data_IF_253424100075
#
_entry.id   IF_253424100075
#
_cell.length_a   1.000
_cell.length_b   1.000
_cell.length_c   1.000
_cell.angle_alpha   90.00
_cell.angle_beta   90.00
_cell.angle_gamma   90.00
#
_symmetry.space_group_name_H-M   'P 1'
#
loop_
_entity.id
_entity.type
_entity.pdbx_description
1 polymer ?
#
# COMPACT_ATOMS: atom_id res chain seq x y z
N UNK A 1 34.09 -16.84 3.58
CA UNK A 1 32.11 -16.62 2.79
C UNK A 1 31.97 -14.86 2.21
N UNK A 2 33.32 -15.39 0.91
CA UNK A 2 33.79 -14.35 0.64
C UNK A 2 33.16 -14.78 -1.07
N UNK A 3 32.51 -15.05 -1.65
CA UNK A 3 32.05 -15.71 -2.76
C UNK A 3 31.08 -15.83 -3.52
N UNK A 4 29.89 -14.67 -2.44
CA UNK A 4 28.93 -14.86 -3.50
C UNK A 4 28.32 -13.44 -4.22
N UNK A 5 29.05 -12.41 -3.66
CA UNK A 5 28.77 -11.06 -4.27
C UNK A 5 29.04 -10.57 -5.87
N UNK A 6 29.78 -11.57 -6.00
CA UNK A 6 30.04 -11.22 -7.67
C UNK A 6 28.93 -11.82 -8.88
N UNK A 7 27.87 -12.48 -8.58
CA UNK A 7 27.14 -12.88 -10.00
C UNK A 7 25.81 -11.73 -10.20
N UNK A 8 25.79 -11.07 -9.53
CA UNK A 8 24.98 -9.72 -10.01
C UNK A 8 25.30 -8.41 -10.85
N UNK A 9 26.89 -8.44 -11.52
CA UNK A 9 27.83 -7.09 -12.21
C UNK A 9 26.98 -7.86 -13.91
N UNK A 10 26.36 -8.44 -13.92
CA UNK A 10 26.51 -8.70 -15.80
C UNK A 10 24.72 -9.09 -16.33
N UNK A 11 24.09 -8.43 -16.63
CA UNK A 11 23.01 -8.49 -18.02
C UNK A 11 22.58 -7.10 -18.20
N UNK A 12 22.10 -6.53 -19.36
CA UNK A 12 22.69 -4.90 -20.04
C UNK A 12 21.44 -4.24 -19.54
N UNK A 13 21.62 -2.88 -19.13
CA UNK A 13 20.81 -1.45 -19.87
C UNK A 13 20.37 -2.02 -21.57
N UNK A 14 18.90 -1.60 -21.43
CA UNK A 14 17.67 -0.79 -21.46
C UNK A 14 16.40 -1.24 -21.07
N UNK A 15 15.72 -0.99 -20.10
CA UNK A 15 14.40 -1.41 -20.20
C UNK A 15 14.12 0.01 -19.27
N UNK A 16 13.15 1.08 -19.88
CA UNK A 16 12.65 1.99 -19.13
C UNK A 16 11.41 1.68 -18.50
N UNK A 17 11.11 0.48 -17.67
CA UNK A 17 10.07 -0.33 -17.72
C UNK A 17 9.10 0.66 -16.51
N UNK A 18 7.97 0.84 -16.16
CA UNK A 18 7.22 1.43 -15.33
C UNK A 18 6.11 0.33 -14.60
N UNK A 19 6.12 0.80 -13.25
CA UNK A 19 5.15 0.27 -12.50
C UNK A 19 3.45 0.92 -13.13
N UNK A 20 3.13 0.69 -13.80
CA UNK A 20 1.96 1.41 -14.77
C UNK A 20 0.84 -0.08 -15.38
N UNK A 21 -0.20 -0.12 -14.90
CA UNK A 21 -0.79 -1.27 -15.64
C UNK A 21 -1.14 -0.95 -17.48
N UNK A 22 -0.65 0.02 -17.79
CA UNK A 22 -0.50 0.55 -19.28
C UNK A 22 0.61 -0.09 -19.86
N UNK A 23 1.89 -0.44 -19.29
CA UNK A 23 2.99 -0.43 -19.88
C UNK A 23 3.03 -1.96 -20.65
N UNK A 24 4.40 -2.72 -21.07
CA UNK A 24 4.38 -3.68 -22.12
C UNK A 24 5.23 -4.69 -21.79
N UNK A 25 5.74 -4.57 -20.14
CA UNK A 25 6.42 -5.06 -19.22
C UNK A 25 5.40 -6.62 -19.40
N UNK A 26 5.70 -8.22 -18.88
CA UNK A 26 4.56 -9.30 -18.97
C UNK A 26 4.47 -9.32 -17.39
N UNK A 27 6.20 -9.06 -16.63
CA UNK A 27 6.01 -9.12 -15.09
C UNK A 27 6.68 -8.36 -14.14
N UNK A 28 6.35 -7.86 -13.56
CA UNK A 28 7.54 -7.00 -12.70
C UNK A 28 7.20 -7.28 -11.08
N UNK A 29 8.26 -6.72 -10.54
CA UNK A 29 8.26 -7.00 -9.17
C UNK A 29 9.31 -5.82 -8.28
N UNK A 30 8.57 -5.60 -7.15
CA UNK A 30 9.49 -4.52 -6.41
C UNK A 30 9.76 -5.22 -5.08
N UNK A 31 10.77 -4.76 -4.60
CA UNK A 31 10.38 -4.78 -2.68
C UNK A 31 11.53 -3.62 -1.85
N UNK A 32 10.37 -3.37 -1.17
CA UNK A 32 11.10 -1.85 -0.85
C UNK A 32 11.07 -2.54 0.98
N UNK A 33 12.40 -2.13 1.32
CA UNK A 33 12.79 -2.43 2.88
C UNK A 33 13.09 -0.94 3.06
N UNK A 34 12.24 -0.81 4.30
CA UNK A 34 12.15 0.88 5.15
C UNK A 34 12.12 0.55 6.74
N UNK A 35 12.75 1.41 6.93
CA UNK A 35 12.63 0.82 8.74
C UNK A 35 13.44 1.96 9.51
N UNK A 36 13.38 2.80 10.73
CA UNK A 36 13.99 3.06 11.72
C UNK A 36 14.57 2.65 12.64
N UNK A 37 15.41 3.23 13.75
CA UNK A 37 16.42 2.45 14.52
C UNK A 37 16.56 3.86 15.75
N UNK A 38 16.22 3.40 16.44
CA UNK A 38 16.73 4.72 17.54
C UNK A 38 16.84 3.41 19.03
N UNK A 39 17.97 3.75 19.62
CA UNK A 39 18.57 3.34 20.94
C UNK A 39 18.88 4.61 22.03
N UNK A 40 18.84 3.86 23.46
CA UNK A 40 19.41 5.00 24.47
C UNK A 40 18.63 5.00 25.43
N UNK A 41 17.85 5.89 25.78
CA UNK A 41 16.74 5.44 27.19
C UNK A 41 15.26 4.65 26.86
N UNK A 42 14.81 4.64 25.51
CA UNK A 42 14.18 4.30 24.92
C UNK A 42 14.79 3.52 23.54
N UNK A 43 14.52 2.22 23.29
CA UNK A 43 14.91 1.62 21.81
C UNK A 43 14.09 1.32 21.51
N UNK A 44 13.81 1.75 20.34
CA UNK A 44 12.67 1.38 19.19
C UNK A 44 13.49 1.07 18.13
N UNK A 45 12.46 0.33 17.70
CA UNK A 45 12.73 -0.87 15.94
C UNK A 45 11.30 -0.54 15.07
N UNK A 46 11.47 0.21 13.72
CA UNK A 46 10.10 -0.06 13.13
C UNK A 46 10.80 -0.39 11.77
N UNK A 47 10.03 -1.70 11.54
CA UNK A 47 10.65 -2.23 9.78
C UNK A 47 9.06 -2.06 9.10
N UNK A 48 9.50 -1.98 8.12
CA UNK A 48 8.71 -2.46 6.68
C UNK A 48 9.14 -2.84 5.74
N UNK A 49 8.30 -3.56 4.90
CA UNK A 49 8.16 -4.63 4.25
C UNK A 49 7.17 -4.30 3.28
N UNK A 50 7.93 -3.90 1.96
CA UNK A 50 5.99 -3.69 0.95
C UNK A 50 6.70 -4.33 -0.26
N UNK A 51 5.52 -5.27 -1.00
CA UNK A 51 6.37 -6.09 -2.14
C UNK A 51 5.35 -5.81 -3.33
N UNK A 52 5.60 -5.57 -4.09
CA UNK A 52 4.45 -5.03 -5.55
C UNK A 52 5.07 -6.07 -6.74
N UNK A 53 3.98 -6.80 -6.73
CA UNK A 53 3.92 -7.90 -7.84
C UNK A 53 2.98 -7.40 -8.86
N UNK A 54 3.01 -7.25 -10.49
CA UNK A 54 2.53 -7.44 -11.23
C UNK A 54 2.61 -8.11 -12.28
N UNK A 55 1.53 -8.78 -12.98
CA UNK A 55 1.54 -9.66 -14.46
C UNK A 55 0.31 -9.49 -15.51
N UNK A 56 0.87 -9.56 -16.45
CA UNK A 56 -0.05 -9.12 -17.92
C UNK A 56 -0.53 -10.23 -18.47
N UNK A 57 -1.70 -11.08 -18.19
CA UNK A 57 -1.57 -12.38 -18.76
C UNK A 57 -1.51 -12.07 -20.50
N UNK A 58 -2.71 -10.99 -20.80
CA UNK A 58 -2.34 -10.55 -21.71
C UNK A 58 -2.77 -9.01 -22.22
N UNK A 59 -3.26 -8.61 -23.58
CA UNK A 59 -3.29 -7.32 -23.40
C UNK A 59 -4.55 -6.74 -22.89
N UNK A 60 -5.47 -8.15 -22.58
CA UNK A 60 -6.71 -6.69 -21.62
C UNK A 60 -6.55 -7.26 -20.27
N UNK A 61 -5.48 -7.89 -19.30
CA UNK A 61 -6.00 -8.27 -18.42
C UNK A 61 -4.37 -7.79 -17.77
N UNK A 62 -4.54 -7.08 -16.25
CA UNK A 62 -3.39 -6.61 -15.64
C UNK A 62 -3.83 -7.13 -14.54
N UNK A 63 -3.13 -7.85 -13.63
CA UNK A 63 -3.17 -8.07 -11.97
C UNK A 63 -2.06 -7.70 -11.27
N UNK A 64 -2.11 -6.68 -10.47
CA UNK A 64 -1.28 -6.15 -9.54
C UNK A 64 -2.01 -6.94 -8.08
N UNK A 65 -0.37 -7.10 -7.28
CA UNK A 65 -0.62 -7.23 -5.96
C UNK A 65 0.54 -6.83 -5.29
N UNK A 66 -0.26 -5.87 -4.05
CA UNK A 66 0.71 -5.04 -3.59
C UNK A 66 0.66 -5.82 -1.90
N UNK A 67 1.99 -6.53 -1.23
CA UNK A 67 1.81 -6.63 0.21
C UNK A 67 2.59 -6.07 1.21
N UNK A 68 2.20 -5.17 2.28
CA UNK A 68 3.09 -4.78 2.84
C UNK A 68 3.11 -5.38 5.00
N UNK A 69 4.14 -5.90 5.36
CA UNK A 69 4.68 -5.93 6.47
C UNK A 69 4.92 -4.86 7.06
N UNK A 70 4.24 -4.63 8.49
CA UNK A 70 4.86 -3.85 9.44
C UNK A 70 5.65 -4.44 11.08
N UNK A 71 6.62 -3.80 11.50
CA UNK A 71 6.98 -4.30 12.89
C UNK A 71 7.20 -3.58 13.40
N UNK A 72 6.81 -3.36 14.63
CA UNK A 72 7.59 -2.56 15.75
C UNK A 72 7.56 -3.39 16.96
N UNK A 73 9.18 -2.56 18.15
CA UNK A 73 9.23 -2.78 19.03
C UNK A 73 9.56 -1.48 19.56
N UNK A 74 9.07 -1.41 21.12
CA UNK A 74 9.58 -0.73 22.06
C UNK A 74 10.17 -1.19 23.25
N UNK A 75 11.47 -1.13 23.68
CA UNK A 75 12.15 -1.72 24.55
C UNK A 75 12.11 -3.22 24.84
N UNK A 76 11.98 -3.95 23.46
CA UNK A 76 11.97 -5.12 23.75
C UNK A 76 10.38 -6.28 23.31
N UNK A 77 9.49 -5.01 23.40
CA UNK A 77 8.21 -5.53 23.28
C UNK A 77 7.47 -5.28 22.28
N UNK A 78 6.99 -6.17 21.69
CA UNK A 78 5.96 -6.29 20.42
C UNK A 78 5.21 -5.34 20.71
N UNK A 79 5.02 -4.13 19.82
CA UNK A 79 4.39 -3.01 19.68
C UNK A 79 3.25 -3.06 18.59
N UNK A 80 3.93 -3.58 17.80
CA UNK A 80 2.81 -3.69 16.57
C UNK A 80 3.54 -4.88 15.75
N UNK A 81 2.46 -5.67 14.87
CA UNK A 81 2.52 -5.80 13.90
C UNK A 81 1.27 -6.18 12.84
N UNK A 82 1.37 -5.65 11.95
CA UNK A 82 0.52 -5.29 10.90
C UNK A 82 1.07 -6.53 9.17
N UNK A 83 -0.34 -7.14 8.68
CA UNK A 83 0.06 -7.32 7.08
C UNK A 83 -1.29 -7.04 6.61
N UNK A 84 -1.11 -6.62 5.32
CA UNK A 84 -1.56 -6.21 4.33
C UNK A 84 -0.96 -6.80 2.70
N UNK A 85 -2.51 -7.18 2.25
CA UNK A 85 -2.64 -7.48 1.11
C UNK A 85 -3.72 -6.93 0.20
N UNK A 86 -3.04 -6.09 -0.62
CA UNK A 86 -3.93 -6.12 -1.88
C UNK A 86 -4.09 -6.47 -3.27
N UNK A 87 -4.57 -7.02 -4.12
CA UNK A 87 -5.10 -7.61 -4.94
C UNK A 87 -6.29 -7.14 -5.76
N UNK A 88 -5.44 -6.17 -6.98
CA UNK A 88 -5.85 -5.68 -8.24
C UNK A 88 -6.40 -6.72 -9.04
N UNK A 89 -7.41 -7.21 -10.32
CA UNK A 89 -7.49 -7.33 -11.58
C UNK A 89 -8.04 -6.16 -12.40
N UNK A 90 -7.22 -5.83 -13.39
CA UNK A 90 -7.82 -4.66 -14.33
C UNK A 90 -7.88 -5.39 -15.34
N UNK A 91 -9.03 -5.16 -16.07
CA UNK A 91 -9.76 -5.17 -17.40
C UNK A 91 -9.47 -4.10 -18.37
N UNK A 92 -9.11 -4.29 -19.59
CA UNK A 92 -8.84 -3.54 -20.86
C UNK A 92 -7.71 -1.48 -20.06
N UNK A 93 -6.76 -2.20 -19.34
CA UNK A 93 -6.02 -0.80 -18.64
C UNK A 93 -5.34 -0.19 -19.83
N UNK A 94 -6.05 -0.19 -20.66
CA UNK A 94 -5.02 1.00 -22.11
C UNK A 94 -6.19 1.81 -22.44
N UNK A 95 -7.45 1.79 -21.85
CA UNK A 95 -8.16 2.32 -21.66
C UNK A 95 -8.17 3.55 -20.87
N UNK A 96 -9.10 5.30 -21.05
CA UNK A 96 -8.72 5.98 -20.25
C UNK A 96 -9.79 5.71 -19.02
N UNK A 97 -10.66 4.67 -19.23
CA UNK A 97 -11.76 4.41 -18.43
C UNK A 97 -11.53 3.17 -18.35
N UNK A 98 -11.66 2.31 -17.74
CA UNK A 98 -10.90 0.91 -17.38
C UNK A 98 -11.82 0.20 -16.06
N UNK A 99 -13.07 -0.72 -16.06
CA UNK A 99 -13.14 -1.41 -14.79
C UNK A 99 -11.79 -2.68 -13.96
N UNK A 100 -12.14 -2.56 -12.70
CA UNK A 100 -11.45 -3.95 -11.74
C UNK A 100 -12.24 -4.30 -10.61
N UNK A 101 -11.70 -5.48 -10.47
CA UNK A 101 -11.87 -6.31 -9.50
C UNK A 101 -10.90 -6.33 -8.67
N UNK A 102 -11.37 -6.26 -7.03
CA UNK A 102 -9.92 -5.80 -5.88
C UNK A 102 -10.50 -6.91 -4.82
N UNK A 103 -9.11 -7.13 -4.69
CA UNK A 103 -9.61 -8.13 -3.16
C UNK A 103 -8.51 -7.43 -2.14
N UNK A 104 -8.61 -7.74 -0.67
CA UNK A 104 -8.06 -6.66 0.58
C UNK A 104 -8.20 -7.66 1.26
N UNK A 105 -6.71 -8.09 2.20
CA UNK A 105 -7.26 -9.12 3.17
C UNK A 105 -6.18 -8.22 4.53
N UNK A 106 -5.86 -7.60 5.28
CA UNK A 106 -5.34 -7.28 6.22
C UNK A 106 -5.31 -7.38 7.99
N UNK A 107 -4.50 -7.81 8.61
CA UNK A 107 -4.59 -8.02 10.08
C UNK A 107 -4.26 -6.28 10.80
N UNK A 108 -3.78 -6.22 12.01
CA UNK A 108 -3.97 -4.89 12.53
C UNK A 108 -3.67 -5.25 13.89
N UNK A 109 -2.50 -5.00 14.25
CA UNK A 109 -2.47 -5.27 15.50
C UNK A 109 -2.70 -4.38 16.51
N UNK A 110 -2.21 -3.16 16.51
CA UNK A 110 -2.38 -1.42 16.88
C UNK A 110 -4.34 -1.69 17.67
N UNK A 111 -5.12 -2.32 15.92
CA UNK A 111 -6.34 -2.07 16.25
C UNK A 111 -7.13 -2.61 16.81
N UNK A 112 -6.16 -3.61 17.05
CA UNK A 112 -7.03 -5.32 17.31
C UNK A 112 -7.91 -5.74 16.27
N UNK A 113 -7.23 -5.81 15.10
CA UNK A 113 -7.92 -6.52 14.34
C UNK A 113 -7.62 -7.88 13.97
N UNK A 114 -8.25 -9.02 14.09
CA UNK A 114 -7.74 -9.88 13.66
C UNK A 114 -7.60 -10.29 12.42
N UNK A 115 -8.56 -9.95 11.43
CA UNK A 115 -8.55 -10.32 10.40
C UNK A 115 -9.83 -9.35 9.85
N UNK A 116 -9.51 -8.61 8.46
CA UNK A 116 -10.32 -7.61 7.76
C UNK A 116 -10.45 -8.37 6.13
N UNK A 117 -11.69 -8.67 5.92
CA UNK A 117 -11.12 -8.34 4.75
C UNK A 117 -11.76 -7.81 3.51
N UNK A 118 -11.93 -7.32 2.02
CA UNK A 118 -12.82 -6.48 1.37
C UNK A 118 -12.61 -7.27 -0.16
N UNK A 119 -14.07 -7.60 -0.48
CA UNK A 119 -14.21 -7.64 -2.09
C UNK A 119 -14.73 -6.84 -2.78
N UNK A 120 -14.82 -6.43 -3.83
CA UNK A 120 -15.43 -5.50 -4.86
C UNK A 120 -14.88 -4.93 -6.29
N UNK A 121 -15.78 -4.27 -6.66
CA UNK A 121 -15.16 -3.40 -8.40
C UNK A 121 -15.36 -2.23 -8.22
N UNK A 122 -14.68 -1.23 -9.33
CA UNK A 122 -14.75 -0.57 -9.64
C UNK A 122 -14.19 -0.23 -11.14
N UNK A 123 -14.15 1.03 -11.24
CA UNK A 123 -13.50 1.74 -12.29
C UNK A 123 -12.16 2.65 -11.89
N UNK A 124 -11.42 2.95 -12.80
CA UNK A 124 -9.91 3.98 -12.91
C UNK A 124 -10.26 4.49 -14.29
N UNK A 125 -10.30 5.94 -13.53
CA UNK A 125 -9.94 7.21 -14.57
C UNK A 125 -8.57 7.89 -15.03
N UNK A 126 -8.02 7.72 -15.92
CA UNK A 126 -6.51 7.79 -15.89
C UNK A 126 -6.41 9.63 -16.40
N UNK A 127 -6.75 10.21 -15.52
CA UNK A 127 -6.67 11.58 -16.01
C UNK A 127 -5.88 12.38 -16.04
N UNK A 128 -4.11 11.59 -16.03
CA UNK A 128 -3.03 11.82 -16.70
C UNK A 128 -2.37 10.66 -17.07
N UNK A 129 -1.47 10.39 -18.29
CA UNK A 129 -1.05 9.94 -18.78
C UNK A 129 0.13 10.27 -19.46
N UNK A 130 1.51 10.37 -19.11
CA UNK A 130 2.85 10.41 -19.86
C UNK A 130 3.76 9.78 -19.22
N UNK A 131 5.00 9.66 -20.23
CA UNK A 131 6.10 8.70 -19.66
C UNK A 131 6.53 9.12 -18.22
N UNK A 132 6.57 10.24 -18.22
CA UNK A 132 7.64 10.48 -17.03
C UNK A 132 6.67 11.07 -15.69
N UNK A 133 4.80 11.22 -16.17
CA UNK A 133 4.00 11.08 -15.17
C UNK A 133 2.74 10.92 -15.14
N UNK A 134 2.23 10.12 -14.25
CA UNK A 134 1.04 9.60 -14.43
C UNK A 134 0.06 10.01 -12.89
N UNK A 135 -1.52 10.80 -13.00
CA UNK A 135 -2.26 10.52 -12.10
C UNK A 135 -3.87 9.60 -12.31
N UNK A 136 -4.09 9.19 -11.68
CA UNK A 136 -5.00 8.00 -11.75
C UNK A 136 -6.17 8.34 -10.38
N UNK A 137 -7.56 8.61 -10.87
CA UNK A 137 -8.54 8.16 -9.82
C UNK A 137 -9.01 6.79 -10.54
N UNK A 138 -9.83 6.49 -9.33
CA UNK A 138 -10.20 4.76 -8.97
C UNK A 138 -11.76 5.53 -8.30
N UNK A 139 -12.68 4.57 -8.09
CA UNK A 139 -14.01 4.59 -7.61
C UNK A 139 -14.37 3.32 -7.54
N UNK A 140 -14.96 2.45 -6.27
CA UNK A 140 -15.01 1.26 -6.19
C UNK A 140 -16.04 1.19 -5.01
N UNK A 141 -16.73 -0.09 -4.79
CA UNK A 141 -17.79 -0.41 -4.15
C UNK A 141 -17.32 -1.70 -3.63
N UNK A 142 -17.32 -2.03 -2.31
CA UNK A 142 -16.84 -3.04 -1.75
C UNK A 142 -18.01 -3.78 -0.53
N UNK A 143 -17.62 -5.14 -0.45
CA UNK A 143 -18.29 -5.76 0.96
C UNK A 143 -17.02 -5.97 1.61
N UNK A 144 -17.08 -5.26 3.12
CA UNK A 144 -15.81 -5.45 4.03
C UNK A 144 -16.79 -6.31 5.23
N UNK A 145 -16.05 -7.23 5.57
CA UNK A 145 -15.75 -7.61 6.97
C UNK A 145 -14.52 -7.70 7.45
N UNK A 146 -15.06 -7.37 9.30
CA UNK A 146 -13.59 -6.67 9.82
C UNK A 146 -14.16 -7.72 11.19
N UNK A 147 -13.31 -8.55 11.84
CA UNK A 147 -13.19 -9.11 12.99
C UNK A 147 -12.19 -8.16 13.80
N UNK A 148 -12.13 -7.98 15.22
CA UNK A 148 -11.93 -7.51 16.17
C UNK A 148 -11.44 -8.77 17.47
N UNK A 149 -10.76 -8.18 17.91
CA UNK A 149 -10.00 -9.10 19.25
C UNK A 149 -10.91 -8.56 20.00
N UNK A 150 -11.35 -6.85 20.33
CA UNK A 150 -12.14 -7.00 21.58
C UNK A 150 -13.78 -6.15 21.12
N UNK A 151 -14.70 -6.04 22.01
CA UNK A 151 -15.70 -6.05 21.63
C UNK A 151 -16.42 -4.20 22.28
N UNK A 152 -15.38 -3.43 22.95
CA UNK A 152 -15.53 -1.88 23.39
C UNK A 152 -15.33 -1.37 22.30
N UNK A 153 -16.03 -0.22 22.02
CA UNK A 153 -15.08 0.56 20.87
C UNK A 153 -15.79 2.08 21.42
N UNK A 154 -15.40 2.88 20.44
CA UNK A 154 -15.23 4.09 21.01
C UNK A 154 -16.46 4.80 20.46
N UNK A 155 -17.19 4.03 19.80
CA UNK A 155 -18.94 4.40 19.41
C UNK A 155 -20.05 3.43 20.30
N UNK A 156 -20.69 3.56 20.91
CA UNK A 156 -21.40 2.54 21.95
C UNK A 156 -22.51 1.42 20.26
N UNK A 157 -22.72 2.17 19.64
CA UNK A 157 -23.85 1.63 18.39
C UNK A 157 -22.75 0.45 18.24
N UNK A 158 -21.61 -0.30 18.38
CA UNK A 158 -20.46 -1.14 17.53
C UNK A 158 -20.04 -1.97 18.99
N UNK A 159 -20.38 -1.40 19.95
CA UNK A 159 -20.55 -2.39 21.22
C UNK A 159 -21.11 -3.96 20.74
N UNK A 160 -20.42 -5.08 21.70
CA UNK A 160 -20.80 -6.28 22.32
C UNK A 160 -20.56 -7.14 20.63
N UNK A 161 -20.42 -6.49 19.22
CA UNK A 161 -20.07 -7.71 18.36
C UNK A 161 -18.59 -7.77 18.17
N UNK A 162 -18.01 -8.81 17.56
CA UNK A 162 -16.47 -8.92 17.31
C UNK A 162 -16.60 -8.63 15.78
N UNK A 163 -17.57 -8.71 15.27
CA UNK A 163 -17.62 -8.89 13.61
C UNK A 163 -18.60 -7.18 13.50
N UNK A 164 -18.35 -5.85 12.67
CA UNK A 164 -18.53 -5.29 12.00
C UNK A 164 -18.23 -5.68 10.62
N UNK A 165 -19.11 -5.57 9.93
CA UNK A 165 -19.65 -5.52 8.12
C UNK A 165 -20.53 -4.35 7.61
N UNK A 166 -19.67 -3.95 6.55
CA UNK A 166 -20.50 -3.27 5.64
C UNK A 166 -20.53 -3.30 4.65
N UNK A 167 -21.42 -2.63 3.38
CA UNK A 167 -20.56 -1.94 2.37
C UNK A 167 -19.98 -0.72 2.18
N UNK A 168 -18.86 -0.49 1.01
CA UNK A 168 -18.39 1.00 1.27
C UNK A 168 -18.10 1.44 0.07
N UNK A 169 -17.87 2.50 -0.24
CA UNK A 169 -17.35 2.75 -1.60
C UNK A 169 -15.66 3.42 -0.80
N UNK A 170 -15.30 3.76 -2.10
CA UNK A 170 -13.73 4.20 -1.44
C UNK A 170 -13.35 5.40 -3.02
N UNK A 171 -12.82 5.77 -2.75
CA UNK A 171 -12.48 6.48 -3.68
C UNK A 171 -10.73 6.83 -3.66
N UNK A 172 -10.17 6.44 -4.82
CA UNK A 172 -8.35 6.49 -4.61
C UNK A 172 -8.02 7.36 -5.47
N UNK A 173 -6.78 7.86 -4.63
CA UNK A 173 -6.19 8.61 -5.99
C UNK A 173 -4.84 8.47 -5.50
N UNK A 174 -3.81 7.93 -7.19
CA UNK A 174 -2.71 7.72 -7.39
C UNK A 174 -1.88 8.11 -8.33
N UNK A 175 -0.51 8.31 -7.84
CA UNK A 175 0.11 9.21 -8.93
C UNK A 175 1.54 8.54 -8.41
N UNK A 176 2.54 8.94 -9.66
CA UNK A 176 3.80 9.01 -9.64
C UNK A 176 4.41 10.22 -10.78
N UNK A 177 5.54 10.70 -10.05
CA UNK A 177 5.88 11.99 -10.71
C UNK A 177 7.72 12.17 -10.78
N UNK A 178 8.43 12.09 -12.27
CA UNK A 178 9.39 12.13 -12.31
C UNK A 178 10.04 13.71 -12.62
N UNK A 179 10.34 14.25 -11.19
CA UNK A 179 11.24 15.40 -11.26
C UNK A 179 12.57 15.55 -11.44
N UNK A 180 13.31 16.29 -11.59
CA UNK A 180 14.59 16.90 -11.93
C UNK A 180 15.52 15.86 -12.66
N UNK A 181 15.15 15.77 -13.77
CA UNK A 181 15.63 14.67 -14.77
C UNK A 181 15.75 13.02 -14.15
N UNK A 182 14.36 12.87 -13.59
CA UNK A 182 14.63 11.31 -13.09
C UNK A 182 15.55 11.15 -11.64
N UNK A 183 15.73 12.04 -11.39
CA UNK A 183 16.93 12.10 -9.80
C UNK A 183 15.71 12.29 -8.87
N UNK A 184 14.37 12.66 -8.69
CA UNK A 184 13.29 12.36 -7.74
C UNK A 184 12.38 11.64 -7.94
N UNK A 185 11.44 10.98 -7.62
CA UNK A 185 10.39 10.02 -8.13
C UNK A 185 9.37 10.63 -6.68
N UNK A 186 8.40 11.58 -6.97
CA UNK A 186 7.37 11.68 -6.29
C UNK A 186 6.19 10.34 -6.33
N UNK A 187 5.79 9.84 -5.06
CA UNK A 187 4.76 8.34 -5.37
C UNK A 187 3.40 9.31 -4.45
N UNK A 188 2.39 9.11 -5.01
CA UNK A 188 1.62 8.62 -3.91
C UNK A 188 -0.04 8.08 -3.55
N UNK A 189 -0.34 7.49 -2.99
CA UNK A 189 -1.80 6.64 -2.85
C UNK A 189 -2.11 6.67 -1.59
N UNK A 190 -3.71 7.51 -1.88
CA UNK A 190 -4.43 8.31 -1.17
C UNK A 190 -5.80 7.39 -1.27
N UNK A 191 -6.28 7.19 -0.11
CA UNK A 191 -7.99 6.98 -0.73
C UNK A 191 -8.43 7.15 0.51
N UNK A 192 -10.21 7.64 0.70
CA UNK A 192 -11.02 7.74 1.43
C UNK A 192 -12.02 6.45 1.60
N UNK A 193 -12.47 6.18 2.64
CA UNK A 193 -13.56 4.82 2.44
C UNK A 193 -14.75 4.79 3.36
N UNK A 194 -15.72 5.75 3.40
CA UNK A 194 -17.12 5.51 4.25
C UNK A 194 -17.83 4.14 3.97
N UNK A 195 -18.23 3.99 5.05
CA UNK A 195 -19.53 2.84 4.94
C UNK A 195 -20.34 3.82 3.87
N UNK A 196 -21.42 3.02 3.30
CA UNK A 196 -22.81 3.39 2.67
C UNK A 196 -23.98 3.30 3.92
N UNK A 197 -23.65 3.01 4.68
CA UNK A 197 -24.34 1.98 5.30
C UNK A 197 -24.57 2.65 6.99
N UNK A 198 -22.96 2.71 7.28
CA UNK A 198 -23.04 3.33 8.46
C UNK A 198 -22.10 4.94 9.00
N UNK A 199 -22.87 6.01 8.84
CA UNK A 199 -22.25 7.64 8.45
C UNK A 199 -20.94 7.60 9.34
N UNK A 200 -21.01 6.80 10.43
CA UNK A 200 -19.83 7.45 11.46
C UNK A 200 -18.64 6.13 11.08
N UNK A 201 -18.89 5.00 10.25
CA UNK A 201 -18.25 4.20 10.12
C UNK A 201 -17.21 4.53 8.40
N UNK A 202 -15.87 5.36 8.78
CA UNK A 202 -15.29 5.41 7.78
C UNK A 202 -13.82 5.47 7.63
N UNK A 203 -12.96 5.27 6.64
CA UNK A 203 -11.05 5.93 6.81
C UNK A 203 -10.50 6.31 6.09
N UNK A 204 -9.64 6.84 6.00
CA UNK A 204 -8.62 7.15 4.89
C UNK A 204 -6.78 6.77 5.18
N UNK A 205 -6.28 7.06 4.21
CA UNK A 205 -4.78 7.00 4.13
C UNK A 205 -4.18 7.40 3.18
N UNK A 206 -3.03 8.17 3.64
CA UNK A 206 -2.46 8.49 2.44
C UNK A 206 -1.14 8.27 2.53
N UNK A 207 -0.64 7.18 1.72
CA UNK A 207 0.77 6.93 1.95
C UNK A 207 1.73 7.61 0.77
N UNK A 208 2.74 8.53 1.14
CA UNK A 208 3.54 9.62 0.20
C UNK A 208 4.94 8.64 0.27
N UNK A 209 5.20 8.78 -1.18
CA UNK A 209 7.29 8.26 -1.34
C UNK A 209 7.73 9.47 -2.18
N UNK A 210 9.37 9.36 -0.87
CA UNK A 210 9.79 10.16 -2.31
C UNK A 210 10.65 9.42 -2.43
N UNK A 211 11.29 9.26 -3.91
CA UNK A 211 12.51 8.50 -3.97
C UNK A 211 13.92 8.74 -5.43
N UNK A 212 14.95 8.91 -4.42
CA UNK A 212 15.97 8.95 -5.07
C UNK A 212 16.56 8.14 -5.64
N UNK A 213 16.94 7.72 -7.42
CA UNK A 213 17.37 6.58 -7.73
C UNK A 213 19.20 6.47 -7.60
N UNK A 214 19.58 5.64 -7.26
CA UNK A 214 20.96 5.33 -7.17
C UNK A 214 21.48 4.77 -8.21
N UNK A 215 20.99 3.85 -8.33
CA UNK A 215 21.04 2.76 -9.52
C UNK A 215 20.31 2.90 -10.64
N UNK A 216 19.69 2.15 -11.82
CA UNK A 216 19.02 1.24 -12.50
C UNK A 216 17.88 0.87 -11.40
N UNK A 217 18.13 -0.11 -10.98
CA UNK A 217 17.78 -0.95 -9.93
C UNK A 217 16.76 -0.69 -8.99
N UNK A 218 17.45 0.38 -7.76
CA UNK A 218 17.99 0.49 -6.69
C UNK A 218 17.63 2.06 -6.08
N UNK A 219 16.43 2.21 -5.62
CA UNK A 219 16.21 3.89 -5.08
C UNK A 219 16.30 3.81 -3.90
N UNK A 220 16.98 4.97 -3.02
CA UNK A 220 16.75 5.29 -1.64
C UNK A 220 14.93 5.78 -1.60
N UNK A 221 14.31 5.67 -0.53
CA UNK A 221 13.09 5.82 0.03
C UNK A 221 12.52 6.27 1.11
N UNK A 222 12.22 7.67 1.40
CA UNK A 222 11.61 8.19 2.41
C UNK A 222 10.14 7.67 2.36
N UNK A 223 9.37 7.73 2.74
CA UNK A 223 8.15 7.33 3.01
C UNK A 223 7.42 7.52 4.45
N UNK A 224 6.35 8.33 4.08
CA UNK A 224 5.30 9.20 5.37
C UNK A 224 4.16 8.55 4.70
N UNK A 225 3.48 7.54 6.04
CA UNK A 225 2.18 7.11 5.50
C UNK A 225 1.46 7.42 6.83
N UNK A 226 0.15 8.20 6.95
CA UNK A 226 -1.18 8.71 7.46
C UNK A 226 -2.03 8.00 7.05
N UNK A 227 -2.73 7.02 8.64
CA UNK A 227 -4.02 6.68 8.28
C UNK A 227 -5.24 6.73 9.30
N UNK A 228 -6.76 7.16 9.48
CA UNK A 228 -7.21 7.18 10.00
C UNK A 228 -8.47 6.12 9.88
N UNK A 229 -8.88 5.49 11.01
CA UNK A 229 -9.92 4.73 11.45
C UNK A 229 -10.98 5.48 12.07
N UNK A 230 -12.30 5.63 11.95
CA UNK A 230 -12.95 6.17 12.93
C UNK A 230 -13.42 5.02 13.91
N UNK A 231 -13.59 3.83 13.49
CA UNK A 231 -14.35 3.08 14.58
C UNK A 231 -12.99 2.21 14.84
N UNK A 232 -12.86 2.46 16.02
CA UNK A 232 -11.60 1.82 16.95
C UNK A 232 -11.72 1.34 17.95
N UNK A 233 -10.80 0.46 18.78
CA UNK A 233 -11.40 -0.12 20.23
C UNK A 233 -11.00 0.74 20.89
N UNK A 234 -11.64 0.94 22.21
CA UNK A 234 -12.06 2.32 23.47
C UNK A 234 -10.44 2.47 23.72
N UNK A 235 -10.13 3.57 24.02
CA UNK A 235 -8.88 3.87 24.47
C UNK A 235 -8.10 4.34 23.44
N UNK A 236 -7.89 3.73 22.10
CA UNK A 236 -6.85 3.28 21.17
C UNK A 236 -7.00 5.03 20.22
N UNK A 237 -6.37 5.37 19.45
CA UNK A 237 -6.13 6.18 18.93
C UNK A 237 -6.71 5.87 17.09
N UNK A 238 -7.19 7.04 16.81
CA UNK A 238 -7.92 6.79 15.41
C UNK A 238 -6.76 6.96 14.47
N UNK A 239 -5.86 8.05 14.66
CA UNK A 239 -4.85 8.22 13.49
C UNK A 239 -3.75 7.20 14.26
N UNK A 240 -2.74 6.47 13.28
CA UNK A 240 -1.40 6.16 13.02
C UNK A 240 -0.84 6.87 11.86
N UNK A 241 0.85 7.61 12.65
CA UNK A 241 1.48 8.23 10.94
C UNK A 241 3.13 7.53 11.44
N UNK A 242 3.21 7.08 10.52
CA UNK A 242 4.80 6.40 10.16
C UNK A 242 5.42 7.57 9.47
N UNK A 243 6.97 7.73 9.46
CA UNK A 243 8.00 8.13 8.77
C UNK A 243 9.23 7.51 8.72
N UNK A 244 9.60 6.74 7.06
CA UNK A 244 10.35 5.63 7.66
C UNK A 244 11.72 5.81 6.29
N UNK A 245 12.60 5.25 6.33
CA UNK A 245 13.64 5.33 5.00
C UNK A 245 14.37 4.10 4.90
N UNK A 246 14.71 3.88 3.61
CA UNK A 246 15.26 2.86 3.33
C UNK A 246 15.20 2.10 1.59
N UNK A 247 15.12 1.48 1.45
CA UNK A 247 15.39 1.22 -0.31
C UNK A 247 14.28 0.19 -1.00
N UNK A 248 14.26 0.37 -2.15
CA UNK A 248 13.43 -0.10 -2.87
C UNK A 248 13.89 -0.55 -4.54
N UNK A 249 14.16 -1.91 -3.97
CA UNK A 249 15.12 -2.84 -5.45
C UNK A 249 13.33 -2.99 -6.47
N UNK A 250 13.86 -2.57 -7.67
CA UNK A 250 12.74 -3.16 -8.74
C UNK A 250 13.66 -3.84 -9.55
N UNK A 251 12.59 -5.05 -10.79
CA UNK A 251 13.34 -5.32 -11.88
C UNK A 251 13.45 -5.56 -12.90
N UNK A 252 12.99 -3.74 -13.02
CA UNK A 252 12.65 -3.39 -14.46
C UNK A 252 13.57 -1.85 -14.17
#
# INVERSE_FOLDING_TARGET
MKSVFYIFLFIPTFLSAQINESDTLGVRAGLSLTGFYQGGNVETVIFRAKTEFSFKPSKKLFFKNQNSYVYQEFGKNKADEDILSLNFLYLHPERKIYPFVLGFVSTNFRREIDLRYLFGAGATFQLLEKEKYWLKLSLSSEYEETYFSKTDFNYSPYDGSRLINTFRGTIWANGKYHLAEDKVILNHEVYFQPSLEQSDNYRWQADLGVEFPIWKYLNFKVNYRHAFESIVIENQKQEDRFLTFGFNLKSY
#
